data_IF_750562722392
#
_entry.id   IF_750562722392
#
_cell.length_a   1.000
_cell.length_b   1.000
_cell.length_c   1.000
_cell.angle_alpha   90.00
_cell.angle_beta   90.00
_cell.angle_gamma   90.00
#
_symmetry.space_group_name_H-M   'P 1'
#
loop_
_entity.id
_entity.type
_entity.pdbx_description
1 polymer ?
#
# COMPACT_ATOMS: atom_id res chain seq x y z
N UNK A 1 1.22 -12.54 4.47
CA UNK A 1 1.75 -12.46 6.14
C UNK A 1 0.37 -13.03 6.29
N UNK A 2 0.74 -14.37 7.03
CA UNK A 2 -0.38 -15.29 7.59
C UNK A 2 0.10 -15.66 9.17
N UNK A 3 -0.93 -15.61 9.97
CA UNK A 3 -0.97 -16.09 11.53
C UNK A 3 -2.29 -15.98 12.43
N UNK A 4 -1.91 -16.89 13.53
CA UNK A 4 -3.67 -16.77 14.42
C UNK A 4 -3.55 -15.29 14.65
N UNK A 5 -4.68 -14.91 15.20
CA UNK A 5 -5.38 -13.47 15.67
C UNK A 5 -4.30 -13.05 16.60
N UNK A 6 -3.78 -11.92 16.67
CA UNK A 6 -3.37 -11.19 18.06
C UNK A 6 -1.01 -11.75 17.72
N UNK A 7 -1.20 -12.29 16.80
CA UNK A 7 0.20 -12.23 16.31
C UNK A 7 1.38 -11.46 16.01
N UNK A 8 0.66 -9.62 15.96
CA UNK A 8 1.40 -8.51 15.60
C UNK A 8 1.35 -8.42 13.99
N UNK A 9 0.15 -9.20 13.39
CA UNK A 9 0.36 -8.62 11.66
C UNK A 9 0.05 -7.56 11.37
N UNK A 10 -1.16 -6.95 12.29
CA UNK A 10 -1.38 -5.54 11.33
C UNK A 10 -0.31 -4.64 12.57
N UNK A 11 -0.06 -5.05 13.44
CA UNK A 11 1.33 -4.14 13.89
C UNK A 11 2.11 -3.77 13.36
N UNK A 12 2.62 -4.87 12.54
CA UNK A 12 4.05 -5.33 11.51
C UNK A 12 3.53 -4.26 10.03
N UNK A 13 2.72 -4.36 9.84
CA UNK A 13 1.76 -3.73 8.41
C UNK A 13 1.50 -2.45 8.90
N UNK A 14 1.54 -1.62 10.21
CA UNK A 14 1.29 -0.51 10.44
C UNK A 14 2.69 0.15 10.45
N UNK A 15 3.79 -0.06 11.10
CA UNK A 15 4.92 -0.38 11.00
C UNK A 15 5.62 0.16 9.49
N UNK A 16 5.47 -0.89 8.70
CA UNK A 16 5.59 -0.90 7.42
C UNK A 16 5.47 -0.03 6.66
N UNK A 17 4.26 0.42 7.35
CA UNK A 17 3.50 1.52 6.59
C UNK A 17 3.38 2.82 6.98
N UNK A 18 4.57 3.22 8.04
CA UNK A 18 4.71 4.18 8.83
C UNK A 18 3.25 4.58 9.67
N UNK A 19 2.68 3.83 10.15
CA UNK A 19 1.79 4.29 10.94
C UNK A 19 1.13 3.89 12.24
N UNK A 20 2.78 3.69 12.57
CA UNK A 20 3.41 2.73 14.08
C UNK A 20 4.59 2.79 14.22
N UNK A 21 5.09 3.53 15.03
CA UNK A 21 6.90 3.06 15.24
C UNK A 21 6.81 2.24 16.00
N UNK A 22 8.61 1.55 15.40
CA UNK A 22 9.37 0.41 16.13
C UNK A 22 10.12 0.71 17.24
N UNK A 23 10.47 -0.55 18.39
CA UNK A 23 11.11 0.04 19.27
C UNK A 23 12.49 -0.01 18.81
N UNK A 24 13.28 -1.38 18.38
CA UNK A 24 14.15 -1.33 18.00
C UNK A 24 14.39 -2.12 16.14
N UNK A 25 15.64 -2.80 16.11
CA UNK A 25 15.65 -2.87 14.64
C UNK A 25 15.59 -1.95 13.86
N UNK A 26 15.55 -1.77 12.69
CA UNK A 26 15.95 -1.13 11.35
C UNK A 26 14.89 -1.66 10.32
N UNK A 27 13.99 -0.53 9.53
CA UNK A 27 13.48 -0.97 8.53
C UNK A 27 14.06 0.17 7.42
N UNK A 28 14.47 -0.50 6.44
CA UNK A 28 14.63 -0.15 5.21
C UNK A 28 13.66 0.00 4.11
N UNK A 29 13.97 0.85 3.72
CA UNK A 29 12.74 1.19 2.31
C UNK A 29 13.61 1.70 1.28
N UNK A 30 13.60 1.44 0.09
CA UNK A 30 14.16 1.69 -1.23
C UNK A 30 16.13 1.86 -0.97
N UNK A 31 16.32 1.07 0.15
CA UNK A 31 18.17 1.24 0.53
C UNK A 31 18.32 2.15 1.31
N UNK A 32 17.17 3.12 2.18
CA UNK A 32 17.43 4.07 2.88
C UNK A 32 16.80 3.52 4.62
N UNK A 33 17.89 3.22 5.47
CA UNK A 33 17.02 3.32 6.84
C UNK A 33 16.31 4.48 7.32
N UNK A 34 14.97 3.69 7.90
CA UNK A 34 14.14 4.90 8.50
C UNK A 34 14.66 5.26 9.96
N UNK A 35 15.74 4.85 10.36
CA UNK A 35 15.92 5.44 11.75
C UNK A 35 15.95 7.07 11.75
N UNK A 36 16.55 7.67 10.85
CA UNK A 36 16.60 9.39 10.51
C UNK A 36 15.68 9.73 9.83
N UNK A 37 14.06 9.33 9.77
CA UNK A 37 13.01 9.96 9.36
C UNK A 37 12.55 10.85 10.29
N UNK A 38 12.40 11.85 9.83
CA UNK A 38 11.46 12.72 10.82
C UNK A 38 9.95 13.04 9.94
N UNK A 39 9.09 13.57 10.60
CA UNK A 39 8.11 13.79 10.39
C UNK A 39 7.09 14.00 9.13
N UNK A 40 7.95 14.86 8.63
CA UNK A 40 8.17 15.14 7.01
C UNK A 40 8.01 14.25 6.11
N UNK A 41 9.37 13.19 6.60
CA UNK A 41 9.78 12.07 5.48
C UNK A 41 8.80 10.87 5.55
N UNK A 42 8.35 10.77 6.94
CA UNK A 42 6.88 9.68 7.10
C UNK A 42 5.38 10.79 6.35
N UNK A 43 5.09 11.68 6.55
CA UNK A 43 4.25 11.99 5.96
C UNK A 43 4.10 12.09 4.36
N UNK A 44 6.15 12.19 3.71
CA UNK A 44 5.86 11.88 2.26
C UNK A 44 5.99 10.53 1.84
N UNK A 45 6.14 9.65 2.72
CA UNK A 45 6.22 8.27 2.55
C UNK A 45 4.86 7.85 2.33
N UNK A 46 4.05 7.93 3.37
CA UNK A 46 2.25 8.15 3.17
C UNK A 46 2.02 8.30 2.19
N UNK A 47 2.08 9.75 1.57
CA UNK A 47 1.19 10.45 0.80
C UNK A 47 1.42 9.77 -1.01
N UNK A 48 2.67 9.07 -1.11
CA UNK A 48 3.66 9.26 -2.34
C UNK A 48 3.70 7.75 -2.50
N UNK A 49 4.08 6.92 -1.30
CA UNK A 49 4.48 5.53 -1.70
C UNK A 49 3.83 4.24 -1.58
N UNK A 50 2.73 4.76 -0.27
CA UNK A 50 1.98 3.42 0.42
C UNK A 50 0.49 3.73 0.14
N UNK A 51 -0.09 2.98 -0.33
CA UNK A 51 -1.55 2.87 0.01
C UNK A 51 -2.03 1.87 0.68
N UNK A 52 -3.41 2.42 1.49
CA UNK A 52 -3.83 1.31 2.52
C UNK A 52 -4.85 1.13 2.25
N UNK A 53 -5.42 -0.78 2.68
CA UNK A 53 -6.78 -1.40 2.10
C UNK A 53 -7.23 -1.86 3.67
N UNK A 54 -7.84 -1.43 4.15
CA UNK A 54 -7.75 -1.41 5.94
C UNK A 54 -9.51 -2.75 5.31
N UNK A 55 -9.99 -3.71 6.78
CA UNK A 55 -10.85 -4.76 6.65
C UNK A 55 -12.01 -3.82 7.08
N UNK A 56 -11.92 -2.77 7.44
CA UNK A 56 -13.30 -1.95 7.62
C UNK A 56 -13.59 -1.17 6.92
N UNK A 57 -12.82 -1.08 5.03
CA UNK A 57 -12.83 0.15 4.51
C UNK A 57 -12.89 1.27 4.27
N UNK A 58 -12.90 1.60 6.04
CA UNK A 58 -12.96 3.17 6.36
C UNK A 58 -12.86 3.92 5.45
N UNK A 59 -14.64 4.22 4.68
CA UNK A 59 -15.05 5.04 3.86
C UNK A 59 -15.87 5.91 4.86
N UNK A 60 -16.06 7.58 4.07
CA UNK A 60 -16.71 8.68 4.98
C UNK A 60 -18.02 8.20 4.51
N UNK A 61 -18.99 7.37 5.52
CA UNK A 61 -20.78 7.26 4.89
C UNK A 61 -20.80 8.51 4.49
N UNK A 62 -21.12 9.89 4.29
CA UNK A 62 -22.12 11.15 4.01
C UNK A 62 -21.07 11.10 3.15
N UNK A 63 -20.08 10.59 2.19
CA UNK A 63 -19.53 11.24 0.92
C UNK A 63 -19.37 10.22 0.30
N UNK A 64 -19.94 10.66 -0.91
CA UNK A 64 -19.65 9.65 -2.34
C UNK A 64 -18.80 9.29 -2.51
N UNK A 65 -18.61 7.90 -3.02
CA UNK A 65 -17.55 6.96 -3.71
C UNK A 65 -16.68 7.80 -4.38
N UNK A 66 -16.76 8.73 -5.41
CA UNK A 66 -15.79 9.54 -5.64
C UNK A 66 -15.37 10.72 -4.82
N UNK A 67 -15.71 11.07 -3.82
CA UNK A 67 -15.64 12.40 -2.93
C UNK A 67 -14.53 11.14 -1.95
N UNK A 68 -14.84 9.92 -1.48
CA UNK A 68 -13.71 8.90 -0.86
C UNK A 68 -12.33 8.98 -1.62
N UNK A 69 -12.87 8.67 -2.89
CA UNK A 69 -11.24 8.76 -3.56
C UNK A 69 -10.81 9.95 -3.78
N UNK A 70 -11.49 10.76 -4.21
CA UNK A 70 -10.73 11.77 -3.97
C UNK A 70 -9.75 12.13 -2.83
N UNK A 71 -10.25 12.10 -1.46
CA UNK A 71 -9.40 12.70 -0.01
C UNK A 71 -8.28 12.29 -0.37
N UNK A 72 -7.65 11.11 -0.87
CA UNK A 72 -5.63 11.03 -0.83
C UNK A 72 -5.25 12.07 -1.43
N UNK A 73 -5.36 12.26 -2.56
CA UNK A 73 -5.21 13.23 -3.27
C UNK A 73 -5.44 14.67 -3.15
N UNK A 74 -6.22 14.82 -2.23
CA UNK A 74 -6.94 16.30 -1.37
C UNK A 74 -5.93 16.52 -0.51
N UNK A 75 -5.30 15.39 0.32
CA UNK A 75 -4.06 15.38 1.20
C UNK A 75 -2.85 15.99 0.87
N UNK A 76 -2.50 15.08 -0.87
CA UNK A 76 -1.53 15.29 -1.09
C UNK A 76 -1.22 16.55 -1.80
N UNK A 77 -2.24 17.57 -1.76
CA UNK A 77 -2.16 18.84 -2.36
C UNK A 77 -2.39 19.16 -4.01
N UNK A 78 -3.37 18.10 -4.46
CA UNK A 78 -3.26 17.77 -6.17
C UNK A 78 -4.66 18.82 -6.31
N UNK A 79 -4.38 19.51 -7.31
CA UNK A 79 -5.68 20.21 -8.21
C UNK A 79 -7.08 19.91 -7.76
N UNK A 80 -8.64 20.49 -7.86
CA UNK A 80 -9.02 19.48 -7.71
C UNK A 80 -9.66 19.12 -8.99
N UNK A 81 -9.38 19.44 -9.92
CA UNK A 81 -9.53 19.31 -11.88
C UNK A 81 -8.62 17.52 -11.69
N UNK A 82 -7.53 17.69 -11.44
CA UNK A 82 -6.55 16.48 -11.68
C UNK A 82 -7.19 15.02 -10.64
N UNK A 83 -7.58 15.86 -9.34
CA UNK A 83 -8.19 14.78 -8.26
C UNK A 83 -9.44 14.11 -9.09
N UNK A 84 -9.96 14.88 -9.96
CA UNK A 84 -11.52 14.28 -9.95
C UNK A 84 -11.31 13.40 -11.24
N UNK A 85 -10.66 13.70 -11.86
CA UNK A 85 -9.90 12.81 -13.69
C UNK A 85 -9.23 11.22 -12.80
N UNK A 86 -8.33 11.95 -11.95
CA UNK A 86 -7.54 10.51 -11.09
C UNK A 86 -8.19 9.77 -10.62
N UNK A 87 -9.16 10.05 -9.53
CA UNK A 87 -10.45 9.62 -8.92
C UNK A 87 -10.80 8.81 -9.95
N UNK A 88 -11.48 9.19 -11.04
CA UNK A 88 -12.51 8.78 -11.80
C UNK A 88 -11.93 7.42 -12.47
N UNK A 89 -10.55 7.81 -12.85
CA UNK A 89 -9.73 6.59 -13.99
C UNK A 89 -9.54 5.75 -12.49
N UNK A 90 -9.38 5.83 -11.31
CA UNK A 90 -8.91 4.85 -10.25
C UNK A 90 -10.28 3.87 -9.97
N UNK A 91 -11.75 4.63 -10.19
CA UNK A 91 -12.38 3.70 -9.76
C UNK A 91 -13.26 3.01 -11.16
N UNK A 92 -12.76 3.26 -12.20
CA UNK A 92 -12.58 2.89 -13.68
C UNK A 92 -11.77 1.02 -13.35
N UNK A 93 -10.54 1.25 -13.03
CA UNK A 93 -10.02 0.70 -12.68
C UNK A 93 -10.00 -0.49 -12.29
N UNK A 94 -10.81 0.04 -11.17
CA UNK A 94 -11.19 -1.09 -10.01
C UNK A 94 -13.24 -1.53 -11.13
N UNK A 95 -13.39 -1.66 -11.65
CA UNK A 95 -15.00 -1.38 -11.95
C UNK A 95 -16.44 -1.35 -11.47
N UNK A 96 -16.02 0.45 -10.87
CA UNK A 96 -16.93 1.06 -10.47
C UNK A 96 -17.65 2.26 -11.21
N UNK A 97 -17.13 2.68 -12.47
CA UNK A 97 -17.44 3.71 -12.95
C UNK A 97 -18.74 4.16 -13.05
N UNK A 98 -20.02 3.35 -13.12
CA UNK A 98 -21.39 3.84 -13.26
C UNK A 98 -21.63 4.11 -11.13
N UNK A 99 -20.73 3.88 -10.54
CA UNK A 99 -20.83 4.16 -9.46
C UNK A 99 -21.09 5.17 -8.25
N UNK A 100 -19.93 6.14 -9.07
CA UNK A 100 -19.27 6.99 -8.60
C UNK A 100 -19.98 8.34 -7.87
N UNK A 101 -21.05 8.29 -8.22
CA UNK A 101 -21.99 9.25 -7.30
C UNK A 101 -22.77 8.62 -6.00
N UNK A 102 -22.50 7.34 -6.09
CA UNK A 102 -23.11 6.87 -4.90
C UNK A 102 -22.39 7.06 -3.27
N UNK A 103 -23.31 6.79 -2.29
CA UNK A 103 -22.90 6.71 -1.14
C UNK A 103 -22.46 5.26 -0.60
N UNK A 104 -21.32 5.14 0.45
CA UNK A 104 -21.08 3.74 0.63
C UNK A 104 -22.22 2.81 1.28
N UNK A 105 -23.46 3.63 2.10
CA UNK A 105 -24.33 2.75 2.30
C UNK A 105 -25.48 2.09 1.23
N UNK A 106 -25.43 2.72 -0.12
CA UNK A 106 -25.48 1.97 -1.29
C UNK A 106 -25.43 0.88 -1.93
N UNK A 107 -23.68 0.47 -1.50
CA UNK A 107 -22.75 -0.69 -2.11
C UNK A 107 -22.66 -1.42 -1.18
N UNK A 108 -22.79 -2.67 -1.77
CA UNK A 108 -22.53 -4.21 -1.17
C UNK A 108 -21.20 -4.13 -0.60
N UNK A 109 -20.48 -5.14 -0.02
CA UNK A 109 -19.05 -5.34 1.11
C UNK A 109 -18.19 -5.33 -0.26
N UNK A 110 -18.10 -5.99 -1.27
CA UNK A 110 -17.19 -6.69 -2.11
C UNK A 110 -17.00 -4.79 -3.19
N UNK A 111 -18.09 -4.22 -3.43
CA UNK A 111 -17.91 -2.89 -3.95
C UNK A 111 -16.88 -1.86 -2.68
N UNK A 112 -17.58 -1.71 -1.87
CA UNK A 112 -17.04 -1.01 -0.72
C UNK A 112 -15.44 -1.46 -0.65
N UNK A 113 -15.53 -2.58 -1.05
CA UNK A 113 -13.89 -2.76 -0.98
C UNK A 113 -13.02 -2.20 -1.99
N UNK A 114 -13.64 -2.32 -3.42
CA UNK A 114 -13.09 -2.30 -4.58
C UNK A 114 -12.74 -0.61 -3.96
N UNK A 115 -13.91 0.31 -4.03
CA UNK A 115 -13.74 1.99 -3.37
C UNK A 115 -12.58 1.90 -2.40
N UNK A 116 -12.17 1.34 -1.94
CA UNK A 116 -11.22 1.67 -0.93
C UNK A 116 -9.60 1.00 -1.49
N UNK A 117 -10.12 0.29 -2.38
CA UNK A 117 -8.74 -0.18 -3.00
C UNK A 117 -8.11 1.21 -4.30
N UNK A 118 -9.27 1.37 -5.02
CA UNK A 118 -9.27 2.65 -5.81
C UNK A 118 -8.42 3.35 -5.13
N UNK A 119 -9.05 3.72 -4.03
CA UNK A 119 -8.69 5.31 -2.92
C UNK A 119 -6.89 5.06 -2.75
N UNK A 120 -6.68 3.89 -2.59
CA UNK A 120 -5.37 3.31 -2.34
C UNK A 120 -4.51 3.42 -3.05
N UNK A 121 -4.89 3.26 -4.37
CA UNK A 121 -3.95 3.13 -5.64
C UNK A 121 -4.42 4.89 -6.29
N UNK A 122 -5.28 5.60 -6.18
CA UNK A 122 -5.42 7.06 -6.63
C UNK A 122 -4.35 7.33 -7.09
N UNK A 123 -3.21 7.47 -5.50
CA UNK A 123 -1.76 8.87 -5.96
C UNK A 123 -0.64 8.00 -6.08
N UNK A 124 -1.32 6.72 -6.86
CA UNK A 124 -0.14 5.57 -7.69
C UNK A 124 1.13 5.61 -6.71
N UNK A 125 0.82 4.94 -5.54
CA UNK A 125 1.91 4.17 -4.48
C UNK A 125 2.51 3.18 -5.20
N UNK A 126 4.01 3.13 -4.65
CA UNK A 126 4.59 1.18 -5.13
C UNK A 126 4.49 0.41 -4.55
N UNK A 127 3.68 1.04 -3.28
CA UNK A 127 3.68 -0.47 -2.32
C UNK A 127 2.15 -0.22 -1.91
N UNK A 128 1.32 -1.38 -1.86
CA UNK A 128 -0.01 -1.38 -1.30
C UNK A 128 -0.11 -2.35 -0.21
N UNK A 129 -0.53 -1.87 1.24
CA UNK A 129 -0.69 -2.57 2.03
C UNK A 129 -1.84 -2.84 2.75
N UNK A 130 -2.73 -4.43 2.50
CA UNK A 130 -3.74 -4.82 3.00
C UNK A 130 -3.91 -5.16 3.64
N UNK A 131 -4.69 -5.03 5.04
CA UNK A 131 -5.14 -5.64 6.18
C UNK A 131 -6.37 -6.45 6.45
N UNK A 132 -6.25 -7.73 6.20
CA UNK A 132 -7.72 -8.51 6.12
C UNK A 132 -8.34 -8.25 4.90
N UNK A 133 -8.23 -8.00 3.73
CA UNK A 133 -8.96 -7.40 2.50
C UNK A 133 -9.70 -8.21 1.69
N UNK A 134 -10.33 -9.06 2.92
CA UNK A 134 -11.15 -10.12 2.16
C UNK A 134 -12.10 -10.73 3.64
N UNK A 135 -12.11 -10.44 4.63
CA UNK A 135 -12.40 -11.30 5.88
C UNK A 135 -13.51 -10.45 6.45
N UNK A 136 -14.52 -9.76 5.79
CA UNK A 136 -15.67 -8.91 5.84
C UNK A 136 -16.16 -9.71 4.44
N UNK A 137 -16.17 -10.47 2.98
CA UNK A 137 -16.45 -10.88 2.22
C UNK A 137 -17.02 -11.98 1.91
N UNK A 138 -18.48 -12.81 1.37
CA UNK A 138 -18.37 -14.07 1.38
C UNK A 138 -17.27 -14.36 0.40
N UNK A 139 -17.70 -16.27 0.06
CA UNK A 139 -16.12 -16.44 -0.85
C UNK A 139 -15.71 -16.38 -2.34
N UNK A 140 -16.63 -16.20 -2.73
CA UNK A 140 -16.91 -15.38 -4.17
C UNK A 140 -16.25 -14.29 -4.37
N UNK A 141 -16.96 -13.16 -3.63
CA UNK A 141 -16.36 -11.92 -3.66
C UNK A 141 -15.20 -11.81 -3.08
N UNK A 142 -14.76 -12.50 -2.44
CA UNK A 142 -13.08 -12.82 -1.99
C UNK A 142 -12.27 -13.18 -2.89
N UNK A 143 -12.59 -14.27 -3.70
CA UNK A 143 -12.13 -14.28 -5.00
C UNK A 143 -12.12 -13.22 -5.47
N UNK A 144 -12.71 -12.61 -6.26
CA UNK A 144 -12.76 -11.59 -7.14
C UNK A 144 -11.47 -10.10 -6.43
N UNK A 145 -11.75 -10.08 -5.13
CA UNK A 145 -10.74 -9.09 -4.77
C UNK A 145 -9.72 -9.46 -4.66
N UNK A 146 -9.06 -10.91 -4.37
CA UNK A 146 -7.49 -11.65 -4.94
C UNK A 146 -7.15 -11.39 -6.26
N UNK A 147 -8.16 -11.62 -7.04
CA UNK A 147 -7.79 -11.66 -8.56
C UNK A 147 -7.59 -10.20 -8.61
N UNK A 148 -8.51 -9.62 -8.29
CA UNK A 148 -7.89 -7.78 -8.96
C UNK A 148 -6.66 -7.28 -7.82
N UNK A 149 -6.50 -7.61 -6.50
CA UNK A 149 -5.35 -7.89 -6.25
C UNK A 149 -3.77 -8.21 -6.56
N UNK A 150 -3.83 -8.97 -7.27
CA UNK A 150 -2.96 -10.01 -7.82
C UNK A 150 -2.63 -9.36 -9.38
N UNK A 151 -3.59 -8.87 -9.80
CA UNK A 151 -3.48 -8.10 -11.09
C UNK A 151 -2.73 -6.75 -10.65
N UNK A 152 -2.61 -6.05 -9.33
CA UNK A 152 -2.17 -4.89 -9.42
C UNK A 152 -0.54 -5.64 -8.91
N UNK A 153 -0.45 -6.76 -8.00
CA UNK A 153 0.50 -7.23 -7.76
C UNK A 153 1.71 -7.44 -8.95
N UNK A 154 1.39 -7.28 -10.24
CA UNK A 154 2.45 -7.42 -11.14
C UNK A 154 2.83 -5.96 -11.21
N UNK A 155 2.53 -4.85 -11.10
CA UNK A 155 3.20 -3.54 -11.22
C UNK A 155 3.36 -3.14 -9.88
N UNK A 156 2.93 -3.69 -9.19
CA UNK A 156 3.49 -2.80 -7.71
C UNK A 156 3.82 -4.12 -6.25
N UNK A 157 4.12 -3.63 -5.27
CA UNK A 157 4.92 -4.61 -4.22
C UNK A 157 3.39 -4.59 -3.41
N UNK A 158 2.58 -5.78 -3.49
CA UNK A 158 1.41 -6.05 -2.41
C UNK A 158 2.01 -6.71 -1.33
N UNK A 159 2.07 -6.39 -0.02
CA UNK A 159 1.83 -6.50 1.13
C UNK A 159 0.43 -6.91 1.42
N UNK A 160 -0.01 -8.28 2.05
CA UNK A 160 -1.05 -8.38 2.43
C UNK A 160 -1.16 -9.35 3.50
N UNK A 161 -1.90 -9.03 5.05
CA UNK A 161 -2.25 -9.94 5.94
C UNK A 161 -3.45 -10.10 5.82
N UNK A 162 -3.51 -11.42 6.30
CA UNK A 162 -4.64 -12.51 5.97
C UNK A 162 -4.63 -13.87 7.66
N UNK A 163 -6.10 -13.91 7.83
CA UNK A 163 -6.14 -15.35 8.51
C UNK A 163 -6.17 -16.27 7.54
N UNK A 164 -6.59 -16.07 6.19
CA UNK A 164 -7.07 -17.01 4.96
C UNK A 164 -5.85 -17.76 4.68
N UNK A 165 -5.16 -18.83 4.91
CA UNK A 165 -4.11 -19.78 4.49
C UNK A 165 -4.33 -20.34 2.79
N UNK A 166 -5.62 -20.99 2.61
CA UNK A 166 -5.51 -21.05 1.19
C UNK A 166 -5.55 -19.93 0.59
N UNK A 167 -6.28 -18.83 0.53
CA UNK A 167 -6.10 -17.52 -0.52
C UNK A 167 -4.74 -17.45 -0.92
N UNK A 168 -4.08 -17.53 0.71
CA UNK A 168 -3.07 -16.66 0.97
C UNK A 168 -1.75 -17.60 -0.18
N UNK A 169 -2.11 -18.97 -0.38
CA UNK A 169 -1.06 -20.11 -1.19
C UNK A 169 -1.93 -20.11 -2.80
N UNK A 170 -2.82 -19.42 -3.05
CA UNK A 170 -2.99 -19.47 -3.77
C UNK A 170 -2.53 -18.12 -4.88
N UNK A 171 -2.67 -17.39 -4.09
CA UNK A 171 -2.46 -15.77 -4.65
C UNK A 171 -1.15 -15.25 -4.27
N UNK A 172 -0.45 -15.77 -3.17
CA UNK A 172 0.84 -14.97 -2.96
C UNK A 172 2.17 -15.94 -3.70
N UNK A 173 3.25 -15.01 -4.17
CA UNK A 173 4.50 -15.35 -4.74
C UNK A 173 5.33 -15.42 -3.24
N UNK A 174 5.27 -15.10 -1.85
CA UNK A 174 5.86 -15.10 -0.56
C UNK A 174 5.01 -15.23 0.31
N UNK A 175 4.85 -16.03 1.40
CA UNK A 175 4.45 -16.20 2.14
C UNK A 175 5.13 -16.48 4.05
N UNK A 176 4.99 -15.49 4.56
CA UNK A 176 5.86 -15.29 5.93
C UNK A 176 4.80 -15.95 7.29
N UNK A 177 5.06 -16.08 7.62
CA UNK A 177 4.31 -17.00 8.76
C UNK A 177 4.51 -16.85 10.45
N UNK A 178 3.98 -15.94 10.86
CA UNK A 178 4.20 -15.23 12.30
C UNK A 178 3.34 -16.32 13.38
N UNK A 179 3.67 -16.18 14.51
CA UNK A 179 3.62 -16.50 15.49
C UNK A 179 4.26 -16.08 17.03
N UNK A 180 2.96 -15.05 17.69
CA UNK A 180 3.53 -14.60 18.95
C UNK A 180 4.57 -13.55 18.75
N UNK A 181 4.76 -12.99 17.62
CA UNK A 181 5.75 -12.08 17.20
C UNK A 181 6.59 -12.97 16.30
N UNK A 182 6.94 -14.00 16.63
CA UNK A 182 8.15 -14.29 15.88
C UNK A 182 7.90 -14.60 14.48
N UNK A 183 8.32 -14.72 13.26
CA UNK A 183 8.92 -15.29 12.33
C UNK A 183 9.22 -16.79 11.97
N UNK A 184 7.72 -17.70 11.74
CA UNK A 184 8.00 -19.38 12.12
C UNK A 184 8.34 -19.79 10.81
N UNK A 185 8.72 -19.03 9.90
CA UNK A 185 8.24 -19.40 8.26
C UNK A 185 8.20 -18.51 7.56
N UNK A 186 9.87 -18.68 6.32
CA UNK A 186 9.01 -18.01 5.16
C UNK A 186 9.36 -18.75 4.04
N UNK A 187 8.11 -19.02 2.79
CA UNK A 187 8.71 -19.69 2.14
C UNK A 187 9.51 -19.32 0.87
N UNK A 188 10.19 -18.01 0.86
CA UNK A 188 11.09 -17.53 0.16
C UNK A 188 11.86 -16.56 0.44
N UNK A 189 12.80 -17.08 1.57
CA UNK A 189 13.55 -15.66 2.16
C UNK A 189 14.55 -14.76 1.08
N UNK A 190 14.86 -13.74 1.21
CA UNK A 190 15.60 -13.04 0.73
C UNK A 190 16.75 -12.94 1.01
N UNK A 191 17.61 -14.17 -0.04
CA UNK A 191 19.14 -13.83 0.11
C UNK A 191 20.01 -13.04 -0.03
N UNK A 192 21.00 -12.11 1.01
CA UNK A 192 21.36 -11.20 1.07
C UNK A 192 22.47 -11.79 -0.34
N UNK A 193 22.23 -10.95 -1.68
CA UNK A 193 23.37 -11.32 -2.21
C UNK A 193 24.69 -10.23 -1.59
N UNK A 194 25.79 -10.90 -1.56
CA UNK A 194 27.00 -9.76 -1.10
C UNK A 194 27.21 -9.03 -2.16
N UNK A 195 26.53 -7.65 -1.79
CA UNK A 195 26.79 -6.95 -3.11
C UNK A 195 28.35 -6.51 -3.08
N UNK A 196 28.94 -6.70 -4.02
CA UNK A 196 30.31 -5.89 -3.98
C UNK A 196 30.00 -4.72 -4.16
N UNK A 197 30.77 -3.95 -3.31
CA UNK A 197 30.93 -2.04 -3.12
C UNK A 197 31.25 -1.95 -4.46
N UNK A 198 30.64 -1.49 -5.47
CA UNK A 198 30.88 -0.74 -6.20
C UNK A 198 31.69 0.44 -6.06
N UNK A 199 32.62 0.52 -5.71
CA UNK A 199 33.37 1.90 -5.78
C UNK A 199 32.75 2.64 -6.88
N UNK A 200 31.75 3.01 -7.37
CA UNK A 200 31.57 3.83 -8.41
C UNK A 200 32.54 5.59 -7.48
N UNK A 201 33.31 5.79 -7.85
CA UNK A 201 34.07 7.32 -7.63
C UNK A 201 33.38 8.31 -8.41
N UNK A 202 32.39 8.96 -7.09
CA UNK A 202 32.03 10.07 -7.83
C UNK A 202 32.71 11.11 -8.31
N UNK A 203 32.42 11.22 -9.81
CA UNK A 203 33.54 12.59 -10.35
C UNK A 203 32.56 13.69 -9.62
N UNK A 204 33.92 14.52 -9.41
CA UNK A 204 33.49 15.43 -8.73
C UNK A 204 33.68 16.39 -9.74
N UNK A 205 32.18 16.75 -10.26
CA UNK A 205 31.87 18.17 -10.97
C UNK A 205 32.25 18.84 -10.71
N UNK A 206 33.48 19.61 -10.78
CA UNK A 206 33.92 21.25 -10.61
C UNK A 206 33.19 22.25 -11.50
N UNK A 207 31.90 22.92 -11.41
CA UNK A 207 31.21 23.86 -12.10
C UNK A 207 32.09 24.75 -11.53
N UNK A 208 32.64 25.28 -12.98
CA UNK A 208 33.39 26.77 -12.25
C UNK A 208 32.34 28.01 -12.38
N UNK A 209 32.76 29.05 -11.46
CA UNK A 209 31.90 30.10 -11.30
C UNK A 209 31.60 30.84 -12.10
N UNK A 210 32.40 30.61 -13.45
CA UNK A 210 32.51 31.64 -14.49
C UNK A 210 31.35 30.92 -15.51
N UNK A 211 30.65 30.08 -15.43
CA UNK A 211 29.62 29.32 -16.52
C UNK A 211 28.03 29.96 -15.92
N UNK A 212 27.71 30.06 -14.57
CA UNK A 212 26.59 31.01 -14.03
C UNK A 212 26.30 32.36 -14.81
N UNK A 213 26.74 33.09 -15.66
CA UNK A 213 26.46 34.50 -16.07
C UNK A 213 26.31 35.19 -17.35
N UNK A 214 26.32 33.89 -18.06
CA UNK A 214 25.86 33.97 -19.63
C UNK A 214 24.25 33.68 -20.02
#
# INVERSE_FOLDING_TARGET
IIGPSGCGKTTLLNIIGGLDNYTSGDLIINGKSTKHFKDKDWDNYRNHSVGFVFQNYNLIPHQTVLSNVELALTLAGVSKSERKKRAIKALKDVGLEDQIYKKPNQMSGGQMQRVAIARALVSNPDILLADEPTGALDSKTSIQIMELLNKIAKDKLVIMVTHNPELAEVYSTRIIKLLDGNITNDSNPYEKSEQKENNNKTGKTNMSFKTALS
#
